data_IF_977601432454
#
_entry.id   IF_977601432454
#
_cell.length_a   1.000
_cell.length_b   1.000
_cell.length_c   1.000
_cell.angle_alpha   90.00
_cell.angle_beta   90.00
_cell.angle_gamma   90.00
#
_symmetry.space_group_name_H-M   'P 1'
#
loop_
_entity.id
_entity.type
_entity.pdbx_description
1 polymer ?
#
# COMPACT_ATOMS: atom_id res chain seq x y z
N UNK A 1 -3.47 27.44 -1.14
CA UNK A 1 -3.40 29.02 -1.43
C UNK A 1 -1.89 29.12 -1.42
N UNK A 2 -1.26 28.68 -0.33
CA UNK A 2 0.52 28.45 -0.76
C UNK A 2 1.26 27.60 -1.44
N UNK A 3 0.83 26.14 -1.39
CA UNK A 3 1.02 25.59 -2.50
C UNK A 3 1.30 25.76 -3.71
N UNK A 4 0.16 26.22 -4.11
CA UNK A 4 -0.33 26.92 -5.88
C UNK A 4 0.54 27.89 -5.46
N UNK A 5 1.46 28.73 -4.93
CA UNK A 5 2.19 29.59 -5.54
C UNK A 5 3.41 29.11 -5.80
N UNK A 6 3.76 28.58 -4.90
CA UNK A 6 4.95 27.46 -4.76
C UNK A 6 5.61 26.73 -6.24
N UNK A 7 4.29 25.55 -6.37
CA UNK A 7 4.04 25.31 -7.47
C UNK A 7 4.30 26.17 -8.77
N UNK A 8 3.39 27.35 -8.76
CA UNK A 8 3.64 28.15 -9.81
C UNK A 8 4.76 28.38 -10.27
N UNK A 9 5.90 28.76 -9.28
CA UNK A 9 6.81 29.52 -9.03
C UNK A 9 7.73 28.92 -10.07
N UNK A 10 7.84 27.14 -9.11
CA UNK A 10 8.63 25.96 -9.94
C UNK A 10 8.20 26.06 -11.83
N UNK A 11 7.46 25.66 -11.74
CA UNK A 11 6.41 25.72 -13.22
C UNK A 11 7.01 26.59 -13.87
N UNK A 12 7.60 27.84 -13.77
CA UNK A 12 8.05 28.97 -14.29
C UNK A 12 9.12 28.99 -14.58
N UNK A 13 9.92 28.35 -13.17
CA UNK A 13 11.65 28.20 -13.85
C UNK A 13 11.70 27.42 -14.50
N UNK A 14 10.83 26.13 -14.73
CA UNK A 14 10.95 24.73 -15.45
C UNK A 14 11.09 25.44 -16.75
N UNK A 15 9.54 26.31 -16.88
CA UNK A 15 9.33 26.76 -18.45
C UNK A 15 10.97 27.48 -18.73
N UNK A 16 11.37 28.53 -18.24
CA UNK A 16 12.85 29.50 -17.94
C UNK A 16 13.72 29.05 -18.45
N UNK A 17 14.12 27.58 -18.03
CA UNK A 17 15.18 27.07 -18.55
C UNK A 17 14.96 25.81 -19.87
N UNK A 18 13.84 26.03 -19.98
CA UNK A 18 13.39 24.91 -21.04
C UNK A 18 13.66 26.34 -22.47
N UNK A 19 13.09 27.25 -22.40
CA UNK A 19 13.73 27.81 -22.98
C UNK A 19 14.65 29.14 -23.37
N UNK A 20 16.12 28.58 -22.47
CA UNK A 20 17.33 28.71 -22.26
C UNK A 20 18.41 28.06 -22.95
N UNK A 21 18.08 26.66 -22.41
CA UNK A 21 18.71 25.02 -22.47
C UNK A 21 18.62 24.15 -23.49
N UNK A 22 17.58 24.68 -24.19
CA UNK A 22 17.15 23.26 -25.24
C UNK A 22 16.89 22.14 -23.99
N UNK A 23 16.50 21.09 -24.86
CA UNK A 23 15.99 19.64 -24.46
C UNK A 23 17.08 18.66 -23.91
N UNK A 24 18.73 19.16 -24.10
CA UNK A 24 19.21 18.00 -24.28
C UNK A 24 20.21 18.39 -22.18
N UNK A 25 20.17 20.12 -21.99
CA UNK A 25 20.96 19.83 -20.36
C UNK A 25 20.22 19.98 -19.27
N UNK A 26 18.66 19.22 -19.59
CA UNK A 26 17.78 19.49 -18.61
C UNK A 26 17.68 18.03 -17.83
N UNK A 27 17.86 16.82 -18.33
CA UNK A 27 18.55 15.52 -18.05
C UNK A 27 19.79 15.27 -17.25
N UNK A 28 20.99 16.48 -17.45
CA UNK A 28 21.91 16.35 -17.31
C UNK A 28 22.35 16.69 -15.62
N UNK A 29 21.39 17.39 -14.82
CA UNK A 29 21.19 17.81 -13.91
C UNK A 29 20.55 17.43 -12.70
N UNK A 30 19.74 15.91 -13.38
CA UNK A 30 19.21 15.46 -12.54
C UNK A 30 19.60 14.98 -11.30
N UNK A 31 20.87 14.66 -10.88
CA UNK A 31 21.60 14.11 -9.24
C UNK A 31 21.36 15.43 -8.32
N UNK A 32 21.28 16.88 -8.95
CA UNK A 32 21.51 17.89 -7.96
C UNK A 32 20.66 19.02 -7.85
N UNK A 33 19.70 19.44 -7.37
CA UNK A 33 18.71 20.53 -7.42
C UNK A 33 18.41 20.90 -8.97
N UNK A 34 17.01 20.00 -9.49
CA UNK A 34 16.51 21.19 -10.58
C UNK A 34 15.26 21.73 -10.19
N UNK A 35 15.12 22.38 -10.93
CA UNK A 35 13.66 23.04 -10.63
C UNK A 35 12.46 21.68 -10.93
N UNK A 36 12.64 20.50 -11.62
CA UNK A 36 11.67 19.46 -11.58
C UNK A 36 12.04 18.78 -10.77
N UNK A 37 13.17 18.42 -9.61
CA UNK A 37 13.36 17.71 -8.23
C UNK A 37 12.55 18.31 -7.30
N UNK A 38 12.95 19.97 -7.44
CA UNK A 38 12.02 20.53 -6.55
C UNK A 38 10.65 21.04 -6.40
N UNK A 39 10.11 20.50 -7.90
CA UNK A 39 8.37 20.09 -8.02
C UNK A 39 8.11 19.02 -7.54
N UNK A 40 8.52 18.08 -7.81
CA UNK A 40 8.01 16.62 -7.39
C UNK A 40 8.38 16.61 -5.98
N UNK A 41 9.31 17.22 -5.50
CA UNK A 41 9.40 17.38 -3.76
C UNK A 41 8.66 18.03 -3.26
N UNK A 42 8.06 19.41 -3.41
CA UNK A 42 6.91 19.95 -3.03
C UNK A 42 5.71 19.39 -3.48
N UNK A 43 5.34 18.72 -4.31
CA UNK A 43 4.31 17.76 -4.53
C UNK A 43 4.14 16.69 -3.10
N UNK A 44 5.03 16.06 -2.90
CA UNK A 44 5.54 15.02 -2.21
C UNK A 44 4.94 15.22 -1.11
N UNK A 45 5.82 16.07 -0.56
CA UNK A 45 6.04 17.01 0.87
C UNK A 45 4.42 17.89 1.07
N UNK A 46 4.11 18.16 0.29
CA UNK A 46 2.47 18.62 0.91
C UNK A 46 1.32 17.71 0.65
N UNK A 47 1.73 16.51 -0.32
CA UNK A 47 0.79 15.54 -0.12
C UNK A 47 0.86 14.63 1.26
N UNK A 48 2.24 14.64 1.91
CA UNK A 48 2.33 14.10 3.45
C UNK A 48 1.79 14.87 4.27
N UNK A 49 1.70 16.39 4.15
CA UNK A 49 1.05 16.95 5.23
C UNK A 49 -0.35 16.78 5.28
N UNK A 50 -0.79 16.58 3.72
CA UNK A 50 -2.23 16.09 4.20
C UNK A 50 -3.32 15.14 3.86
N UNK A 51 -1.61 14.09 4.40
CA UNK A 51 -1.96 12.55 4.47
C UNK A 51 -3.28 11.90 3.41
N UNK A 52 -2.52 12.60 1.69
CA UNK A 52 -2.86 12.05 0.73
C UNK A 52 -2.45 10.50 0.68
N UNK A 53 -3.03 9.54 0.10
CA UNK A 53 -2.84 8.48 -0.42
C UNK A 53 -2.29 8.16 -1.50
N UNK A 54 -2.95 9.22 -2.43
CA UNK A 54 -2.27 9.15 -4.11
C UNK A 54 -2.16 10.17 -4.86
N UNK A 55 -1.10 10.84 -5.48
CA UNK A 55 -0.91 11.78 -5.96
C UNK A 55 -0.87 11.63 -7.94
N UNK A 56 -2.17 12.36 -8.37
CA UNK A 56 -2.42 11.33 -9.65
C UNK A 56 -2.18 12.70 -10.81
N UNK A 57 -0.95 12.79 -11.57
CA UNK A 57 -0.53 13.37 -12.70
C UNK A 57 -1.44 13.03 -13.77
N UNK A 58 -1.88 14.31 -14.22
CA UNK A 58 -3.30 13.65 -15.30
C UNK A 58 -3.12 14.52 -16.44
N UNK A 59 -2.51 14.27 -18.17
CA UNK A 59 -2.16 15.15 -18.79
C UNK A 59 -3.62 15.17 -19.41
N UNK A 60 -3.70 16.55 -19.87
CA UNK A 60 -4.88 17.16 -20.85
C UNK A 60 -4.40 17.45 -21.74
N UNK A 61 -5.70 17.96 -22.94
CA UNK A 61 -5.08 18.69 -24.23
C UNK A 61 -4.20 20.24 -23.47
N UNK A 62 -4.43 21.06 -22.87
CA UNK A 62 -3.58 22.28 -22.46
C UNK A 62 -3.31 22.51 -21.69
N UNK A 63 -3.26 21.50 -20.31
CA UNK A 63 -2.72 21.48 -19.05
C UNK A 63 -2.34 20.21 -18.36
N UNK A 64 -1.27 20.12 -17.45
CA UNK A 64 -1.61 18.94 -16.74
C UNK A 64 -2.12 19.06 -15.13
N UNK A 65 -3.34 18.43 -15.30
CA UNK A 65 -3.92 18.58 -13.80
C UNK A 65 -3.08 17.64 -12.86
N UNK A 66 -3.21 18.34 -11.79
CA UNK A 66 -2.71 17.33 -10.64
C UNK A 66 -3.41 17.34 -9.37
N UNK A 67 -3.57 16.31 -9.19
CA UNK A 67 -5.06 15.69 -7.84
C UNK A 67 -3.92 14.92 -6.86
N UNK A 68 -4.40 15.57 -5.44
CA UNK A 68 -4.76 14.23 -4.65
C UNK A 68 -5.65 13.65 -4.07
N UNK A 69 -6.00 12.00 -3.54
CA UNK A 69 -6.67 11.61 -3.22
C UNK A 69 -6.22 11.71 -1.66
N UNK A 70 -7.34 12.44 -1.08
CA UNK A 70 -7.31 12.74 0.80
C UNK A 70 -8.84 12.13 1.23
N UNK A 71 -8.96 11.70 2.19
CA UNK A 71 -10.00 10.65 2.86
C UNK A 71 -10.52 10.40 1.73
N UNK A 72 -10.21 9.17 0.91
CA UNK A 72 -10.59 8.83 -0.74
C UNK A 72 -11.10 9.63 -1.63
N UNK A 73 -10.87 11.12 -1.61
CA UNK A 73 -11.82 12.00 -2.26
C UNK A 73 -10.27 12.69 -3.07
N UNK A 74 -11.10 12.93 -4.55
CA UNK A 74 -9.73 13.21 -5.42
C UNK A 74 -10.17 14.87 -5.06
N UNK A 75 -9.53 15.88 -4.89
CA UNK A 75 -9.19 16.89 -4.97
C UNK A 75 -8.31 17.80 -5.91
N UNK A 76 -8.56 18.60 -6.52
CA UNK A 76 -7.64 19.26 -7.20
C UNK A 76 -6.45 20.40 -6.31
N UNK A 77 -5.52 19.99 -6.61
CA UNK A 77 -4.28 21.31 -6.10
C UNK A 77 -3.79 21.75 -7.55
N UNK A 78 -3.26 21.59 -8.33
CA UNK A 78 -3.08 22.18 -9.04
C UNK A 78 -3.06 21.79 -10.80
N UNK A 79 -3.17 23.21 -11.64
CA UNK A 79 -3.14 22.93 -12.86
C UNK A 79 -1.92 23.81 -13.43
N UNK A 80 -0.65 22.94 -14.34
CA UNK A 80 0.32 23.09 -14.76
C UNK A 80 0.12 23.48 -16.42
N UNK A 81 1.19 24.10 -16.93
CA UNK A 81 1.28 23.84 -18.14
C UNK A 81 1.37 22.79 -18.81
N UNK A 82 0.81 21.98 -20.01
CA UNK A 82 1.06 20.70 -20.73
C UNK A 82 2.58 20.76 -20.86
N UNK A 83 3.59 21.85 -20.80
CA UNK A 83 4.71 21.97 -21.40
C UNK A 83 5.52 20.87 -20.77
N UNK A 84 5.46 21.04 -19.35
CA UNK A 84 6.14 20.06 -18.36
C UNK A 84 6.06 18.81 -18.16
N UNK A 85 4.88 18.48 -18.77
CA UNK A 85 4.37 16.93 -18.19
C UNK A 85 5.72 16.38 -18.99
N UNK A 86 6.18 16.01 -19.78
CA UNK A 86 7.55 14.98 -20.07
C UNK A 86 8.39 15.30 -19.40
N UNK A 87 8.69 16.26 -18.80
CA UNK A 87 10.08 16.70 -17.86
C UNK A 87 9.54 15.87 -16.48
N UNK A 88 8.27 16.28 -15.90
CA UNK A 88 8.32 15.56 -14.81
C UNK A 88 8.29 14.46 -14.72
N UNK A 89 7.39 13.69 -16.08
CA UNK A 89 7.41 11.65 -16.30
C UNK A 89 8.94 11.33 -16.23
N UNK A 90 9.62 11.83 -17.10
CA UNK A 90 11.11 11.51 -17.04
C UNK A 90 12.12 11.47 -15.97
N UNK A 91 11.63 12.66 -15.06
CA UNK A 91 12.00 12.98 -13.80
C UNK A 91 11.68 11.61 -13.08
N UNK A 92 10.16 11.57 -12.88
CA UNK A 92 9.45 10.75 -12.01
C UNK A 92 9.92 8.93 -12.44
N UNK A 93 9.83 8.58 -13.60
CA UNK A 93 10.64 7.45 -14.35
C UNK A 93 12.18 6.75 -14.00
N UNK A 94 13.38 8.31 -14.36
CA UNK A 94 14.35 7.87 -13.55
C UNK A 94 14.95 7.60 -11.98
N UNK A 95 13.98 8.34 -11.19
CA UNK A 95 14.30 8.15 -9.99
C UNK A 95 14.00 6.41 -9.58
N UNK A 96 12.80 6.03 -10.76
CA UNK A 96 11.72 4.62 -10.01
C UNK A 96 12.69 4.01 -11.09
N UNK A 97 13.88 3.99 -11.86
CA UNK A 97 14.26 3.04 -11.97
C UNK A 97 13.55 2.50 -13.62
N UNK A 98 12.50 3.23 -14.29
CA UNK A 98 11.72 3.00 -15.53
C UNK A 98 12.22 3.36 -16.24
N UNK A 99 12.04 2.73 -18.16
CA UNK A 99 12.18 3.00 -18.86
C UNK A 99 11.46 4.75 -19.91
N UNK A 100 13.00 5.61 -19.65
CA UNK A 100 12.05 7.11 -20.21
C UNK A 100 11.85 6.57 -21.13
N UNK A 101 12.53 6.33 -21.75
CA UNK A 101 12.62 6.16 -23.59
C UNK A 101 10.73 5.47 -24.18
N UNK A 102 10.30 4.00 -23.43
CA UNK A 102 9.53 3.85 -23.62
C UNK A 102 8.07 4.62 -23.19
N UNK A 103 7.19 5.03 -23.90
CA UNK A 103 6.03 5.72 -23.95
C UNK A 103 4.80 4.81 -24.14
N UNK A 104 4.73 3.58 -24.74
CA UNK A 104 3.58 3.42 -25.14
C UNK A 104 3.46 2.67 -24.26
N UNK A 105 3.36 1.34 -23.34
CA UNK A 105 3.23 0.24 -22.13
C UNK A 105 3.00 0.93 -21.09
N UNK A 106 2.31 0.68 -20.18
CA UNK A 106 2.49 0.96 -18.49
C UNK A 106 3.46 0.05 -18.15
N UNK A 107 4.15 1.07 -17.33
CA UNK A 107 5.04 0.36 -16.09
C UNK A 107 4.92 0.76 -15.05
N UNK A 108 5.40 0.11 -14.05
CA UNK A 108 4.99 0.46 -12.60
C UNK A 108 6.70 -0.12 -11.92
N UNK A 109 7.02 0.96 -10.92
CA UNK A 109 8.01 1.29 -10.19
C UNK A 109 8.07 1.76 -8.44
N UNK A 110 8.91 1.65 -8.21
CA UNK A 110 9.09 2.55 -6.71
C UNK A 110 10.14 3.53 -6.12
N UNK A 111 10.42 4.37 -5.48
CA UNK A 111 11.56 5.02 -5.36
C UNK A 111 11.11 5.15 -3.57
N UNK A 112 12.23 5.63 -2.87
CA UNK A 112 12.04 6.46 -1.78
C UNK A 112 12.37 7.83 -1.44
N UNK A 113 11.55 8.26 -1.10
CA UNK A 113 11.30 9.83 -0.75
C UNK A 113 12.17 10.02 0.29
N UNK A 114 13.57 10.35 0.13
CA UNK A 114 14.24 10.72 1.59
C UNK A 114 14.04 12.16 2.86
N UNK A 115 12.97 13.17 2.23
CA UNK A 115 13.14 13.71 3.44
C UNK A 115 11.99 13.56 4.27
N UNK A 116 11.17 12.08 4.42
CA UNK A 116 10.35 12.20 4.88
C UNK A 116 10.10 10.54 4.96
N UNK A 117 11.48 9.77 4.44
CA UNK A 117 11.52 8.09 4.87
C UNK A 117 10.43 7.10 4.31
N UNK A 118 9.83 8.12 2.76
CA UNK A 118 8.42 7.38 2.72
C UNK A 118 8.67 6.65 1.29
N UNK A 119 8.14 5.21 1.62
CA UNK A 119 8.18 4.34 -0.15
C UNK A 119 7.21 5.11 -1.19
N UNK A 120 7.25 5.12 -1.96
CA UNK A 120 6.44 5.49 -2.81
C UNK A 120 6.58 5.01 -4.12
N UNK A 121 5.21 4.34 -4.71
CA UNK A 121 5.30 3.22 -6.08
C UNK A 121 4.41 4.16 -6.70
N UNK A 122 5.14 3.96 -8.09
CA UNK A 122 4.72 4.84 -9.35
C UNK A 122 3.53 3.78 -10.05
N UNK A 123 3.23 4.28 -11.02
CA UNK A 123 2.16 3.44 -12.11
C UNK A 123 2.03 4.22 -12.77
N UNK A 124 2.51 4.20 -14.40
CA UNK A 124 2.36 5.01 -15.55
C UNK A 124 1.88 4.22 -16.54
N UNK A 125 0.89 5.23 -17.41
CA UNK A 125 -0.48 4.63 -18.21
C UNK A 125 -0.26 5.85 -19.41
N UNK A 126 0.04 4.66 -20.77
CA UNK A 126 -0.25 6.01 -21.77
C UNK A 126 -1.51 6.10 -21.91
N UNK A 127 -1.84 7.37 -22.37
CA UNK A 127 -3.16 8.10 -22.24
C UNK A 127 -3.31 9.40 -23.53
N UNK A 128 -4.27 9.43 -23.90
CA UNK A 128 -4.29 10.32 -25.63
C UNK A 128 -3.32 11.41 -25.49
N UNK A 129 -3.24 12.55 -24.45
CA UNK A 129 -2.74 13.42 -24.33
C UNK A 129 -1.17 13.10 -23.75
N UNK A 130 -0.68 11.99 -23.30
CA UNK A 130 0.84 11.94 -22.79
C UNK A 130 0.67 10.71 -21.95
N UNK A 131 1.53 10.80 -20.80
CA UNK A 131 1.29 9.76 -20.28
C UNK A 131 0.83 9.90 -18.82
N UNK A 132 -0.20 9.66 -17.92
CA UNK A 132 -0.59 9.85 -16.80
C UNK A 132 0.09 8.83 -15.75
N UNK A 133 0.04 9.50 -14.50
CA UNK A 133 1.13 8.72 -13.58
C UNK A 133 0.34 9.05 -12.11
N UNK A 134 0.17 8.20 -11.41
CA UNK A 134 -0.50 7.59 -10.84
C UNK A 134 0.77 7.55 -9.37
N UNK A 135 1.13 8.52 -8.24
CA UNK A 135 1.94 7.87 -7.23
C UNK A 135 1.19 7.44 -5.73
N UNK A 136 1.60 6.59 -5.54
CA UNK A 136 0.82 5.74 -4.33
C UNK A 136 2.11 6.24 -3.17
N UNK A 137 1.67 6.98 -2.09
CA UNK A 137 2.34 7.12 -0.63
C UNK A 137 2.20 6.21 0.36
N UNK A 138 3.42 5.07 0.52
CA UNK A 138 3.10 4.07 1.20
C UNK A 138 3.54 4.55 2.68
N UNK A 139 2.85 5.47 2.87
CA UNK A 139 2.77 6.38 4.28
C UNK A 139 3.76 5.83 5.46
N UNK A 140 4.80 6.45 6.36
CA UNK A 140 5.75 6.16 7.43
C UNK A 140 3.98 5.70 8.02
N UNK A 141 3.63 4.22 8.66
CA UNK A 141 2.97 3.98 9.51
C UNK A 141 3.34 3.48 10.70
N UNK A 142 4.77 3.67 10.96
CA UNK A 142 5.31 3.06 12.08
C UNK A 142 4.84 3.60 13.20
N UNK A 143 3.99 4.97 12.80
CA UNK A 143 3.30 5.64 14.23
C UNK A 143 1.71 5.09 14.81
N UNK A 144 1.42 4.31 13.32
CA UNK A 144 -0.12 3.59 13.33
C UNK A 144 -0.23 2.21 13.87
N UNK A 145 1.04 1.59 14.39
CA UNK A 145 0.95 0.44 14.58
C UNK A 145 0.80 0.16 16.10
N UNK A 146 -0.36 0.96 16.93
CA UNK A 146 -0.40 0.97 17.95
C UNK A 146 -1.87 0.60 18.02
N UNK A 147 -2.34 -0.87 18.32
CA UNK A 147 -3.48 -1.27 18.74
C UNK A 147 -4.53 -0.51 18.86
N UNK A 148 -3.79 0.38 20.33
CA UNK A 148 -4.89 1.64 21.07
C UNK A 148 -5.41 2.73 20.29
N UNK A 149 -4.89 2.88 18.93
CA UNK A 149 -5.25 4.50 18.30
C UNK A 149 -5.90 3.73 16.77
N UNK A 150 -6.32 2.45 17.09
CA UNK A 150 -7.18 2.30 15.99
C UNK A 150 -8.46 2.67 15.57
N UNK A 151 -8.75 3.38 16.53
CA UNK A 151 -10.34 4.03 16.93
C UNK A 151 -10.96 2.94 17.23
N UNK A 152 -10.51 1.93 18.00
CA UNK A 152 -11.66 1.06 18.98
C UNK A 152 -12.34 1.85 19.94
N UNK A 153 -13.82 1.47 20.42
CA UNK A 153 -14.32 1.73 21.87
C UNK A 153 -13.10 1.04 22.68
N UNK A 154 -12.97 1.67 23.90
CA UNK A 154 -12.53 0.77 25.26
C UNK A 154 -12.85 -0.78 25.44
N UNK A 155 -14.19 -1.25 25.11
CA UNK A 155 -15.11 -2.14 25.23
C UNK A 155 -14.10 -3.14 23.70
N UNK A 156 -14.77 -2.60 22.88
CA UNK A 156 -14.13 -3.73 21.35
C UNK A 156 -12.80 -3.78 21.21
N UNK A 157 -12.01 -2.69 21.91
CA UNK A 157 -10.40 -2.76 22.03
C UNK A 157 -10.13 -4.14 23.10
N UNK A 158 -11.00 -3.68 23.96
CA UNK A 158 -10.48 -5.18 25.17
C UNK A 158 -10.88 -7.23 24.29
N UNK A 159 -12.12 -6.77 24.14
CA UNK A 159 -12.47 -7.68 22.87
C UNK A 159 -11.26 -8.13 21.78
N UNK A 160 -10.93 -7.43 21.47
CA UNK A 160 -10.30 -7.97 20.31
C UNK A 160 -9.02 -7.91 20.65
N UNK A 161 -8.31 -7.16 21.43
CA UNK A 161 -6.91 -8.03 22.32
C UNK A 161 -7.18 -9.29 22.86
N UNK A 162 -8.36 -9.40 23.61
CA UNK A 162 -8.67 -11.17 24.26
C UNK A 162 -8.75 -12.07 22.70
N UNK A 163 -8.85 -11.62 21.87
CA UNK A 163 -9.27 -12.30 20.62
C UNK A 163 -8.05 -12.83 19.99
N UNK A 164 -6.88 -11.94 19.72
CA UNK A 164 -5.64 -12.12 19.05
C UNK A 164 -4.90 -12.67 20.18
N UNK A 165 -5.18 -12.95 21.33
CA UNK A 165 -4.33 -13.46 22.33
C UNK A 165 -4.33 -14.82 22.51
N UNK A 166 -5.16 -15.25 22.07
CA UNK A 166 -5.15 -16.99 21.50
C UNK A 166 -4.45 -17.52 20.89
N UNK A 167 -4.41 -19.23 21.63
CA UNK A 167 -3.06 -19.37 21.08
C UNK A 167 -3.55 -19.94 19.73
N UNK A 168 -4.98 -20.84 19.44
CA UNK A 168 -4.68 -20.75 18.08
C UNK A 168 -6.31 -20.70 17.43
N UNK A 169 -6.34 -20.65 16.46
CA UNK A 169 -7.85 -20.44 15.47
C UNK A 169 -7.68 -19.03 14.54
N UNK A 170 -8.50 -19.21 13.70
CA UNK A 170 -8.94 -18.13 12.56
C UNK A 170 -9.35 -16.59 13.01
N UNK A 171 -8.39 -15.59 12.46
CA UNK A 171 -9.30 -13.96 13.15
C UNK A 171 -9.09 -13.75 11.84
N UNK A 172 -10.53 -12.95 11.58
CA UNK A 172 -10.45 -12.27 9.87
C UNK A 172 -11.23 -10.68 10.19
N UNK A 173 -10.28 -10.18 9.21
CA UNK A 173 -10.15 -8.56 9.57
C UNK A 173 -10.67 -8.46 8.03
N UNK A 174 -11.88 -7.88 7.69
CA UNK A 174 -12.94 -7.23 6.78
C UNK A 174 -13.04 -6.02 6.39
N UNK A 175 -13.55 -5.37 5.44
CA UNK A 175 -14.00 -4.20 5.33
C UNK A 175 -13.55 -3.74 3.44
N UNK A 176 -13.97 -2.57 3.09
CA UNK A 176 -13.56 -1.94 2.20
C UNK A 176 -12.28 -1.86 1.37
N UNK A 177 -11.82 -1.28 0.19
CA UNK A 177 -10.34 -0.91 0.13
C UNK A 177 -10.07 0.34 0.57
N UNK A 178 -9.25 0.77 1.22
CA UNK A 178 -8.19 1.58 2.19
C UNK A 178 -9.56 2.06 3.06
N UNK A 179 -9.60 1.08 3.74
CA UNK A 179 -10.48 0.95 5.35
C UNK A 179 -9.38 0.65 6.27
N UNK A 180 -8.40 1.05 6.36
CA UNK A 180 -7.23 0.68 7.73
C UNK A 180 -7.19 -0.88 7.56
N UNK A 181 -7.45 -2.17 7.15
CA UNK A 181 -7.32 -3.54 7.48
C UNK A 181 -5.91 -4.13 7.32
N UNK A 182 -4.65 -3.48 6.20
CA UNK A 182 -3.52 -3.57 7.01
C UNK A 182 -3.36 -3.09 7.90
N UNK A 183 -3.64 -2.10 8.17
CA UNK A 183 -3.04 -0.76 9.35
C UNK A 183 -3.36 -1.75 10.65
N UNK A 184 -4.55 -2.16 10.72
CA UNK A 184 -5.31 -3.33 11.56
C UNK A 184 -4.49 -4.67 12.19
N UNK A 185 -3.93 -5.41 10.37
CA UNK A 185 -3.45 -6.44 11.21
C UNK A 185 -1.35 -5.94 11.67
N UNK A 186 -1.27 -4.57 10.74
CA UNK A 186 0.41 -4.81 11.14
C UNK A 186 0.07 -3.95 12.71
N UNK A 187 -0.71 -3.63 13.30
CA UNK A 187 -0.89 -3.32 14.47
C UNK A 187 -1.20 -4.73 15.29
N UNK A 188 -1.59 -5.51 14.80
CA UNK A 188 -1.98 -6.45 15.84
C UNK A 188 -0.52 -7.54 16.07
N UNK A 189 -0.20 -7.76 14.88
CA UNK A 189 1.36 -8.23 14.75
C UNK A 189 2.38 -7.76 15.15
N UNK A 190 2.72 -6.48 15.25
CA UNK A 190 3.30 -5.29 16.42
C UNK A 190 2.96 -5.86 18.03
N UNK A 191 1.51 -6.16 18.35
CA UNK A 191 1.26 -5.96 19.62
C UNK A 191 1.74 -7.50 20.13
N UNK A 192 1.41 -8.69 19.16
CA UNK A 192 1.63 -10.28 19.89
C UNK A 192 3.58 -9.93 19.51
N UNK A 193 4.27 -9.40 18.74
CA UNK A 193 5.52 -9.59 18.14
C UNK A 193 6.46 -9.65 19.74
N UNK A 194 6.50 -10.64 20.36
CA UNK A 194 7.01 -10.89 21.24
C UNK A 194 8.90 -11.77 21.15
N UNK A 195 9.70 -11.63 21.96
CA UNK A 195 10.64 -12.49 22.08
C UNK A 195 10.89 -14.27 22.18
N UNK A 196 9.67 -14.75 22.29
CA UNK A 196 9.40 -15.97 22.43
C UNK A 196 8.25 -16.68 21.36
N UNK A 197 8.21 -15.83 20.52
CA UNK A 197 7.04 -15.75 19.17
C UNK A 197 7.43 -15.75 18.46
N UNK A 198 7.44 -17.08 17.24
CA UNK A 198 7.51 -17.06 15.93
C UNK A 198 6.39 -16.62 15.25
N UNK A 199 6.51 -15.46 14.48
CA UNK A 199 5.68 -15.07 13.43
C UNK A 199 6.07 -14.83 12.14
N UNK A 200 5.35 -15.59 11.10
CA UNK A 200 5.68 -15.75 9.61
C UNK A 200 3.97 -14.95 8.83
N UNK A 201 4.35 -13.90 7.97
CA UNK A 201 3.36 -13.25 7.16
C UNK A 201 3.80 -13.58 5.82
N UNK A 202 2.75 -13.96 4.96
CA UNK A 202 2.47 -14.07 3.50
C UNK A 202 1.63 -12.86 2.94
N UNK A 203 1.96 -12.58 1.81
CA UNK A 203 2.06 -11.00 1.45
C UNK A 203 1.94 -11.12 0.20
N UNK A 204 1.60 -9.87 -0.23
CA UNK A 204 1.56 -9.65 -2.18
C UNK A 204 1.10 -8.39 -2.90
N UNK A 205 2.41 -7.65 -2.18
CA UNK A 205 3.04 -7.37 -1.31
C UNK A 205 3.68 -7.51 0.02
N UNK A 206 4.67 -7.22 0.59
CA UNK A 206 5.01 -6.91 2.05
C UNK A 206 4.61 -4.94 1.89
N UNK A 207 4.09 -4.58 2.80
CA UNK A 207 3.68 -2.89 2.63
C UNK A 207 4.64 -1.94 3.77
N UNK A 208 5.15 -2.94 4.97
CA UNK A 208 5.40 -2.40 5.49
C UNK A 208 6.96 -3.27 6.01
N UNK A 209 8.14 -3.14 6.49
CA UNK A 209 9.10 -3.94 7.32
C UNK A 209 8.74 -4.10 8.78
N UNK A 210 8.28 -4.93 9.40
CA UNK A 210 8.09 -5.06 10.70
C UNK A 210 9.68 -5.77 11.49
N UNK A 211 9.89 -5.17 12.19
CA UNK A 211 11.13 -5.93 13.17
C UNK A 211 10.88 -7.13 13.82
N UNK A 212 11.35 -7.72 13.99
CA UNK A 212 11.50 -9.66 14.66
C UNK A 212 10.09 -10.07 14.10
N UNK A 213 10.06 -9.53 12.57
CA UNK A 213 8.65 -10.69 11.95
C UNK A 213 9.51 -11.43 10.94
N UNK A 214 9.37 -12.50 10.32
CA UNK A 214 9.85 -13.02 9.53
C UNK A 214 8.28 -13.00 8.30
N UNK A 215 8.94 -12.02 6.93
CA UNK A 215 7.83 -11.87 6.45
C UNK A 215 7.83 -12.31 4.74
N UNK A 216 7.22 -13.23 4.63
CA UNK A 216 7.34 -13.87 3.08
C UNK A 216 6.32 -13.06 2.27
N UNK A 217 7.38 -12.47 1.02
CA UNK A 217 6.44 -11.37 0.01
C UNK A 217 6.48 -13.03 -1.38
N UNK A 218 4.95 -12.85 -2.02
CA UNK A 218 4.89 -13.67 -2.98
C UNK A 218 5.58 -13.22 -4.49
N UNK A 219 5.51 -14.17 -4.92
CA UNK A 219 6.70 -14.29 -6.39
C UNK A 219 6.10 -15.05 -7.06
N UNK A 220 4.85 -14.88 -7.80
CA UNK A 220 4.45 -15.66 -8.65
C UNK A 220 5.60 -16.19 -9.98
N UNK A 221 6.42 -15.26 -10.60
CA UNK A 221 7.41 -15.57 -11.53
C UNK A 221 8.54 -16.65 -11.30
N UNK A 222 8.58 -17.10 -9.59
CA UNK A 222 9.09 -17.38 -9.40
C UNK A 222 8.67 -18.88 -8.83
N UNK A 223 7.21 -19.16 -8.80
CA UNK A 223 6.51 -20.40 -8.49
C UNK A 223 6.16 -19.71 -6.70
N UNK A 224 6.48 -18.82 -6.30
CA UNK A 224 5.97 -18.88 -5.08
C UNK A 224 4.73 -18.08 -5.09
N UNK A 225 3.44 -18.85 -4.49
CA UNK A 225 2.34 -18.37 -4.36
C UNK A 225 1.77 -18.10 -3.31
N UNK A 226 0.19 -17.74 -2.32
CA UNK A 226 0.33 -17.99 -1.35
C UNK A 226 0.36 -19.49 -0.84
N UNK A 227 -0.53 -20.64 -1.34
CA UNK A 227 -0.74 -21.63 -1.00
C UNK A 227 0.77 -22.38 -0.47
N UNK A 228 1.47 -22.01 -1.72
CA UNK A 228 2.89 -22.44 -1.59
C UNK A 228 3.77 -21.92 -0.48
N UNK A 229 3.58 -20.69 -0.50
CA UNK A 229 3.85 -19.69 0.68
C UNK A 229 3.33 -20.30 2.03
N UNK A 230 2.20 -21.02 2.30
CA UNK A 230 1.65 -21.10 3.41
C UNK A 230 1.82 -22.64 3.58
N UNK A 231 2.37 -23.74 2.91
CA UNK A 231 2.78 -24.80 3.36
C UNK A 231 4.25 -24.75 3.42
N UNK A 232 4.93 -23.76 3.06
CA UNK A 232 6.14 -23.63 3.61
C UNK A 232 6.42 -23.16 4.76
N UNK A 233 5.96 -21.87 5.09
CA UNK A 233 5.55 -21.42 6.72
C UNK A 233 5.61 -22.57 7.48
N UNK A 234 4.67 -23.17 7.74
CA UNK A 234 4.61 -24.41 8.47
C UNK A 234 5.44 -25.47 8.88
N UNK A 235 6.68 -25.47 7.95
CA UNK A 235 7.67 -26.17 8.86
C UNK A 235 8.51 -25.25 9.25
N UNK A 236 8.46 -24.42 9.59
CA UNK A 236 9.07 -22.99 10.08
C UNK A 236 9.16 -23.26 11.40
N UNK A 237 8.31 -23.73 12.08
CA UNK A 237 7.77 -24.00 13.61
C UNK A 237 7.27 -22.37 13.95
N UNK A 238 5.78 -21.86 13.28
CA UNK A 238 5.24 -20.79 13.67
C UNK A 238 4.06 -20.50 14.64
N UNK A 239 3.92 -19.69 15.64
CA UNK A 239 2.99 -19.75 16.68
C UNK A 239 2.30 -18.77 15.38
N UNK A 240 2.49 -17.85 14.86
CA UNK A 240 1.36 -17.10 14.52
C UNK A 240 1.80 -16.82 12.51
N UNK A 241 0.75 -17.23 12.07
CA UNK A 241 0.83 -16.94 10.43
C UNK A 241 -0.40 -15.77 10.00
N UNK A 242 0.66 -14.97 9.30
CA UNK A 242 -0.60 -13.80 8.75
C UNK A 242 -0.67 -14.14 7.49
N UNK A 243 -1.76 -14.46 6.88
CA UNK A 243 -1.87 -14.67 5.08
C UNK A 243 -2.37 -13.09 4.75
N UNK A 244 -1.97 -12.26 4.28
CA UNK A 244 -2.72 -10.76 3.46
C UNK A 244 -3.70 -10.80 2.81
N UNK A 245 -4.23 -11.56 2.41
CA UNK A 245 -5.66 -11.73 1.93
C UNK A 245 -5.95 -13.74 1.43
N UNK A 246 -7.19 -13.93 1.62
CA UNK A 246 -7.69 -15.18 1.40
C UNK A 246 -8.59 -15.17 0.20
N UNK A 247 -8.12 -15.32 -1.14
CA UNK A 247 -8.62 -15.22 -2.43
C UNK A 247 -9.38 -16.19 -2.84
N UNK A 248 -8.55 -17.52 -2.43
CA UNK A 248 -9.09 -18.71 -3.70
C UNK A 248 -9.57 -19.48 -2.68
N UNK A 249 -10.05 -20.40 -3.10
CA UNK A 249 -10.35 -21.98 -1.89
C UNK A 249 -9.25 -22.80 -1.34
N UNK A 250 -8.13 -23.16 -2.29
CA UNK A 250 -6.67 -23.58 -1.39
C UNK A 250 -6.48 -23.04 -0.10
N UNK A 251 -6.28 -21.49 -0.66
CA UNK A 251 -5.65 -20.79 0.53
C UNK A 251 -6.59 -20.70 1.50
N UNK A 252 -8.12 -20.62 1.09
CA UNK A 252 -9.21 -20.51 2.20
C UNK A 252 -8.85 -22.46 3.00
N UNK A 253 -9.16 -23.16 2.68
CA UNK A 253 -8.98 -24.62 3.37
C UNK A 253 -7.30 -24.67 4.08
N UNK A 254 -6.52 -24.07 3.31
CA UNK A 254 -5.18 -24.24 4.21
C UNK A 254 -5.55 -23.42 5.40
N UNK A 255 -5.79 -22.44 5.71
CA UNK A 255 -5.90 -21.25 6.55
C UNK A 255 -6.39 -21.83 7.51
N UNK A 256 -8.18 -22.57 7.47
CA UNK A 256 -8.58 -23.01 8.41
C UNK A 256 -7.92 -24.88 8.91
N UNK A 257 -7.43 -25.23 7.94
CA UNK A 257 -6.46 -26.35 8.35
C UNK A 257 -5.80 -25.77 9.36
N UNK A 258 -4.71 -24.90 8.94
CA UNK A 258 -3.40 -24.13 9.77
C UNK A 258 -4.75 -23.46 11.64
N UNK A 259 -5.53 -23.45 11.40
CA UNK A 259 -5.94 -23.00 12.39
C UNK A 259 -6.46 -24.00 13.55
N UNK A 260 -6.76 -24.85 12.82
CA UNK A 260 -7.08 -26.02 13.43
C UNK A 260 -5.89 -26.79 14.14
N UNK A 261 -5.00 -26.99 13.60
CA UNK A 261 -3.74 -27.66 14.17
C UNK A 261 -2.73 -26.83 14.81
N UNK A 262 -2.93 -25.84 15.48
CA UNK A 262 -2.84 -25.20 16.73
C UNK A 262 -2.07 -23.78 16.33
N UNK A 263 -2.22 -23.34 15.59
CA UNK A 263 -1.93 -22.00 15.47
C UNK A 263 -2.69 -20.81 15.16
N UNK A 264 -2.48 -19.53 15.41
CA UNK A 264 -3.29 -18.14 15.21
C UNK A 264 -2.68 -17.95 14.12
N UNK A 265 -4.21 -17.91 13.40
CA UNK A 265 -4.11 -17.60 11.65
C UNK A 265 -5.24 -16.16 11.84
N UNK A 266 -4.22 -14.51 10.97
CA UNK A 266 -4.68 -14.01 10.96
C UNK A 266 -4.91 -13.36 9.56
N UNK A 267 -6.06 -13.31 9.23
CA UNK A 267 -6.03 -12.71 7.60
C UNK A 267 -7.23 -11.94 7.31
N UNK A 268 -7.06 -11.10 5.91
CA UNK A 268 -8.15 -10.42 5.93
C UNK A 268 -8.81 -10.88 4.26
N UNK A 269 -10.13 -10.37 4.50
CA UNK A 269 -11.43 -11.04 3.43
C UNK A 269 -12.18 -9.42 2.78
N UNK A 270 -12.38 -9.26 1.66
CA UNK A 270 -13.28 -8.65 1.06
C UNK A 270 -14.94 -8.74 1.54
N UNK A 271 -15.17 -8.01 2.33
CA UNK A 271 -16.79 -8.46 2.72
C UNK A 271 -17.44 -7.36 2.96
N UNK A 272 -18.73 -6.98 2.90
CA UNK A 272 -19.43 -5.86 3.12
C UNK A 272 -19.18 -5.15 4.68
N UNK A 273 -19.02 -6.73 5.69
CA UNK A 273 -19.54 -6.38 6.69
C UNK A 273 -18.78 -7.93 7.38
N UNK A 274 -18.47 -7.53 8.83
CA UNK A 274 -18.26 -8.80 9.32
C UNK A 274 -18.87 -10.09 9.37
N UNK A 275 -20.53 -10.40 9.80
CA UNK A 275 -21.31 -11.13 9.02
C UNK A 275 -21.20 -12.09 8.08
N UNK A 276 -20.82 -11.25 6.99
CA UNK A 276 -20.29 -11.98 5.60
C UNK A 276 -19.39 -12.48 5.32
N UNK A 277 -18.60 -12.70 6.44
CA UNK A 277 -16.47 -13.38 6.66
C UNK A 277 -17.65 -14.97 6.21
N UNK A 278 -18.26 -16.01 7.32
CA UNK A 278 -18.68 -17.29 7.24
C UNK A 278 -19.34 -17.20 5.56
N UNK A 279 -20.09 -16.67 5.16
CA UNK A 279 -20.93 -16.85 3.74
C UNK A 279 -19.50 -16.90 3.27
N UNK A 280 -18.86 -16.07 3.47
CA UNK A 280 -18.08 -16.06 1.78
C UNK A 280 -16.48 -17.50 1.97
N UNK A 281 -16.18 -17.76 3.41
CA UNK A 281 -14.92 -18.44 3.34
C UNK A 281 -16.55 -19.89 2.91
N UNK A 282 -18.03 -19.94 3.13
CA UNK A 282 -17.96 -21.22 2.68
C UNK A 282 -18.65 -21.36 1.28
N UNK A 283 -18.67 -20.13 0.39
CA UNK A 283 -18.26 -20.13 -1.03
C UNK A 283 -17.14 -20.44 -1.34
N UNK A 284 -16.02 -20.06 -0.68
CA UNK A 284 -14.51 -20.73 -0.98
C UNK A 284 -14.43 -22.05 -0.22
N UNK A 285 -15.36 -22.80 -0.96
CA UNK A 285 -15.49 -24.64 -0.30
C UNK A 285 -14.78 -24.90 1.16
N UNK A 286 -15.43 -24.12 2.44
CA UNK A 286 -14.74 -24.38 3.36
C UNK A 286 -15.64 -24.98 4.26
N UNK A 287 -15.70 -25.86 4.79
CA UNK A 287 -16.94 -26.99 5.19
C UNK A 287 -17.26 -25.94 6.62
N UNK A 288 -18.62 -26.05 6.60
CA UNK A 288 -19.23 -25.09 7.93
C UNK A 288 -18.75 -25.62 9.40
N UNK A 289 -18.68 -26.57 9.13
CA UNK A 289 -18.43 -27.38 10.69
C UNK A 289 -16.93 -27.13 11.26
N UNK A 290 -15.63 -27.20 9.77
CA UNK A 290 -14.42 -26.57 10.57
C UNK A 290 -14.50 -25.35 10.44
N UNK A 291 -15.24 -24.36 9.73
CA UNK A 291 -15.57 -22.76 10.25
C UNK A 291 -15.79 -22.52 11.37
N UNK A 292 -16.86 -23.44 11.75
CA UNK A 292 -17.49 -23.28 12.81
C UNK A 292 -16.43 -23.24 14.17
N UNK A 293 -15.43 -24.72 14.14
CA UNK A 293 -14.43 -24.77 15.32
C UNK A 293 -13.37 -23.97 15.17
N UNK A 294 -12.89 -23.60 13.86
CA UNK A 294 -11.45 -22.52 13.82
C UNK A 294 -11.57 -21.27 13.90
N UNK A 295 -12.73 -20.61 13.87
CA UNK A 295 -13.23 -19.42 13.24
C UNK A 295 -13.28 -18.00 15.37
N UNK A 296 -12.75 -17.60 15.52
CA UNK A 296 -12.34 -17.11 16.59
C UNK A 296 -13.30 -16.13 16.44
N UNK A 297 -13.13 -15.15 15.67
CA UNK A 297 -13.40 -13.71 15.67
C UNK A 297 -13.71 -13.53 14.50
N UNK A 298 -14.21 -12.03 14.00
CA UNK A 298 -14.42 -11.71 12.87
C UNK A 298 -14.11 -9.92 12.95
N UNK A 299 -14.13 -8.95 12.30
CA UNK A 299 -13.62 -7.60 12.72
C UNK A 299 -13.96 -6.65 11.49
N UNK A 300 -15.15 -6.01 10.91
CA UNK A 300 -15.17 -4.92 9.82
C UNK A 300 -14.69 -3.31 10.48
N UNK A 301 -13.57 -3.24 8.86
CA UNK A 301 -13.12 -1.81 9.94
C UNK A 301 -13.62 -1.05 8.49
N UNK A 302 -13.88 0.10 8.76
CA UNK A 302 -14.31 1.64 8.48
C UNK A 302 -13.37 2.77 8.79
N UNK A 303 -13.44 3.49 7.85
CA UNK A 303 -12.68 4.54 8.35
C UNK A 303 -13.59 6.08 8.15
#
# INVERSE_FOLDING_TARGET
MEIEKDLEQLSLKIMRNLQLQGKHNILQGYRNKSPVADFIDCLLENAYKLQASDIHLEPQEKYLQIRYRVDGKLILIYKASSKINNFLISYLKLISNLDIAEKRLPQDGKFIFPAQNIDIRISTIPVLFGEKVVLRLLGNKENLLNLNQMGFSKMNLKYFKDMISASSGLIVITGPVNSGKSTLLYASLNYLNRLDTNIITIEDPVELNLEGINQMQINQKAGMDFAVALRASLRQDPDIVMIGEIRDEMVAKQAITTALTGHLVLTTLHTKNALGVPARLIDLGVSPVMLSIALLGMTSQRL
#
